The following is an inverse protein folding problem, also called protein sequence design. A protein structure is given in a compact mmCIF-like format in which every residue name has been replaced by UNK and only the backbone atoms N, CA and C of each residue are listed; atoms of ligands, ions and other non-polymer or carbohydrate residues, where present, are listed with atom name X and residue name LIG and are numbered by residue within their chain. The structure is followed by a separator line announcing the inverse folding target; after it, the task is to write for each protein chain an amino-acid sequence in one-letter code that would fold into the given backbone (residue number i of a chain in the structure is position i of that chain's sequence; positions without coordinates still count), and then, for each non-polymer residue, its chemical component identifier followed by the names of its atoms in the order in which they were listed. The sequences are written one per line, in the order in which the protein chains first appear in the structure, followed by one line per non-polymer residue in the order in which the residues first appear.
data_IF_219404514683
#
_entry.id   IF_219404514683
#
_cell.length_a   1.000
_cell.length_b   1.000
_cell.length_c   1.000
_cell.angle_alpha   90.00
_cell.angle_beta   90.00
_cell.angle_gamma   90.00
#
_symmetry.space_group_name_H-M   'P 1'
#
loop_
_entity.id
_entity.type
_entity.pdbx_description
1 polymer ?
#
# COMPACT_ATOMS: atom_id res chain seq x y z
N UNK A 1 -13.27 -45.46 -53.52
CA UNK A 1 -14.08 -44.90 -52.57
C UNK A 1 -14.75 -43.71 -52.24
N UNK A 2 -15.95 -43.52 -52.63
CA UNK A 2 -16.67 -42.11 -52.94
C UNK A 2 -17.46 -42.23 -51.38
N UNK A 3 -16.96 -41.15 -50.69
CA UNK A 3 -17.94 -40.38 -49.65
C UNK A 3 -18.55 -40.61 -50.00
N UNK A 4 -20.07 -40.76 -49.42
CA UNK A 4 -21.45 -40.55 -49.97
C UNK A 4 -21.84 -38.89 -49.09
N UNK A 5 -22.31 -38.22 -49.98
CA UNK A 5 -22.41 -36.71 -49.90
C UNK A 5 -22.99 -36.23 -48.31
N UNK A 6 -23.99 -37.19 -48.28
CA UNK A 6 -25.25 -37.08 -46.95
C UNK A 6 -23.85 -37.12 -45.45
N UNK A 7 -23.03 -38.40 -45.50
CA UNK A 7 -22.17 -38.09 -44.52
C UNK A 7 -21.18 -37.52 -44.43
N UNK A 8 -20.97 -37.01 -45.45
CA UNK A 8 -20.03 -35.84 -45.22
C UNK A 8 -20.41 -34.71 -44.69
N UNK A 9 -22.11 -34.00 -45.30
CA UNK A 9 -22.55 -32.99 -44.67
C UNK A 9 -22.74 -33.19 -43.04
N UNK A 10 -23.33 -34.35 -42.39
CA UNK A 10 -23.20 -34.97 -41.01
C UNK A 10 -22.21 -34.79 -40.18
N UNK A 11 -21.22 -35.06 -40.95
CA UNK A 11 -19.46 -34.74 -40.13
C UNK A 11 -19.67 -33.34 -40.17
N UNK A 12 -19.58 -32.38 -40.95
CA UNK A 12 -19.53 -31.08 -41.17
C UNK A 12 -20.48 -30.62 -39.76
N UNK A 13 -21.49 -30.75 -39.64
CA UNK A 13 -22.66 -30.48 -38.86
C UNK A 13 -22.14 -30.90 -37.49
N UNK A 14 -21.52 -31.44 -37.37
CA UNK A 14 -21.11 -32.63 -36.07
C UNK A 14 -19.74 -31.63 -35.51
N UNK A 15 -19.25 -31.12 -36.53
CA UNK A 15 -17.66 -30.37 -36.38
C UNK A 15 -18.03 -28.74 -35.87
N UNK A 16 -19.08 -28.67 -36.41
CA UNK A 16 -19.59 -27.02 -36.59
C UNK A 16 -20.74 -26.77 -35.08
N UNK A 17 -21.10 -28.00 -34.76
CA UNK A 17 -22.00 -28.11 -33.22
C UNK A 17 -20.77 -28.32 -32.09
N UNK A 18 -20.02 -29.18 -32.09
CA UNK A 18 -18.84 -29.06 -31.46
C UNK A 18 -17.99 -28.24 -31.09
N UNK A 19 -17.62 -27.52 -32.03
CA UNK A 19 -16.88 -25.87 -32.31
C UNK A 19 -17.88 -25.03 -31.30
N UNK A 20 -18.53 -25.05 -31.72
CA UNK A 20 -19.60 -23.79 -31.05
C UNK A 20 -20.40 -24.45 -29.90
N UNK A 21 -20.42 -25.54 -29.24
CA UNK A 21 -20.35 -25.89 -28.16
C UNK A 21 -18.98 -25.49 -27.02
N UNK A 22 -18.29 -25.93 -27.27
CA UNK A 22 -16.68 -25.65 -27.08
C UNK A 22 -15.96 -23.78 -26.46
N UNK A 23 -16.92 -23.37 -27.41
CA UNK A 23 -16.67 -21.58 -27.92
C UNK A 23 -17.45 -21.34 -26.51
N UNK A 24 -18.89 -21.81 -26.60
CA UNK A 24 -19.27 -21.16 -25.50
C UNK A 24 -19.53 -22.04 -24.19
N UNK A 25 -19.22 -22.56 -23.87
CA UNK A 25 -18.32 -23.40 -22.88
C UNK A 25 -17.09 -22.86 -22.06
N UNK A 26 -16.12 -22.24 -23.05
CA UNK A 26 -15.07 -21.35 -22.61
C UNK A 26 -15.31 -20.24 -22.06
N UNK A 27 -16.45 -19.58 -22.63
CA UNK A 27 -17.11 -18.18 -22.49
C UNK A 27 -18.21 -18.73 -21.04
N UNK A 28 -18.37 -19.38 -20.20
CA UNK A 28 -19.09 -19.46 -19.04
C UNK A 28 -17.93 -19.85 -18.03
N UNK A 29 -16.90 -20.07 -18.52
CA UNK A 29 -15.73 -20.73 -17.38
C UNK A 29 -15.30 -19.46 -16.66
N UNK A 30 -15.68 -19.70 -15.26
CA UNK A 30 -15.51 -18.06 -14.03
C UNK A 30 -13.86 -18.07 -14.64
N UNK A 31 -13.63 -16.75 -14.47
CA UNK A 31 -11.90 -16.28 -14.73
C UNK A 31 -11.75 -15.21 -13.85
N UNK A 32 -11.06 -15.36 -13.13
CA UNK A 32 -10.48 -13.89 -11.69
C UNK A 32 -9.04 -13.73 -12.42
N UNK A 33 -8.19 -12.47 -12.65
CA UNK A 33 -6.87 -12.40 -12.98
C UNK A 33 -6.21 -11.65 -11.92
N UNK A 34 -5.20 -11.98 -11.73
CA UNK A 34 -3.81 -11.82 -10.80
C UNK A 34 -2.78 -10.89 -11.38
N UNK A 35 -2.23 -9.72 -10.66
CA UNK A 35 -1.54 -8.86 -11.32
C UNK A 35 -0.35 -8.75 -10.65
N UNK A 36 1.03 -9.21 -11.21
CA UNK A 36 2.33 -9.23 -10.31
C UNK A 36 2.81 -7.75 -10.45
N UNK A 37 3.12 -7.06 -9.30
CA UNK A 37 4.18 -6.47 -8.85
C UNK A 37 5.22 -6.78 -8.07
N UNK A 38 6.35 -6.94 -8.37
CA UNK A 38 7.45 -7.72 -7.46
C UNK A 38 8.49 -7.26 -7.94
N UNK A 39 9.44 -7.44 -6.86
CA UNK A 39 10.85 -7.19 -6.48
C UNK A 39 11.91 -8.67 -6.04
N UNK A 40 12.43 -9.20 -6.42
CA UNK A 40 12.75 -8.62 -7.97
C UNK A 40 12.18 -8.85 -9.15
N UNK A 41 12.99 -8.71 -10.32
CA UNK A 41 11.50 -8.41 -11.82
C UNK A 41 11.13 -9.66 -12.18
N UNK A 42 11.84 -10.92 -11.68
CA UNK A 42 11.21 -12.18 -11.58
C UNK A 42 11.56 -13.12 -11.04
N UNK A 43 10.10 -13.90 -10.78
CA UNK A 43 10.04 -14.88 -9.02
C UNK A 43 9.29 -15.96 -9.59
N UNK A 44 9.06 -16.90 -8.89
CA UNK A 44 8.34 -18.30 -8.97
C UNK A 44 7.55 -18.00 -7.79
N UNK A 45 6.48 -17.97 -8.53
CA UNK A 45 5.18 -18.44 -7.35
C UNK A 45 4.35 -19.65 -8.34
N UNK A 46 3.94 -19.84 -6.27
CA UNK A 46 3.02 -21.12 -6.18
C UNK A 46 1.75 -20.65 -5.96
N UNK A 47 0.75 -20.62 -6.88
CA UNK A 47 -0.96 -20.74 -6.82
C UNK A 47 -1.22 -22.02 -6.39
N UNK A 48 -2.39 -22.11 -5.78
CA UNK A 48 -2.77 -23.40 -5.01
C UNK A 48 -2.07 -24.94 -5.60
N UNK A 49 -0.58 -24.71 -5.32
CA UNK A 49 0.32 -25.91 -5.28
C UNK A 49 1.18 -26.16 -6.98
N UNK A 50 0.75 -24.89 -7.75
CA UNK A 50 1.17 -24.84 -9.04
C UNK A 50 1.92 -23.79 -9.03
N UNK A 51 3.17 -24.11 -9.21
CA UNK A 51 4.33 -23.57 -9.64
C UNK A 51 4.70 -22.99 -10.99
N UNK A 52 4.77 -21.67 -11.45
CA UNK A 52 5.21 -20.85 -12.86
C UNK A 52 6.47 -19.82 -12.24
N UNK A 53 6.33 -18.97 -13.22
CA UNK A 53 7.89 -18.02 -13.09
C UNK A 53 6.95 -16.70 -13.78
N UNK A 54 6.74 -15.72 -12.42
CA UNK A 54 6.19 -14.63 -13.17
C UNK A 54 7.45 -13.29 -13.37
N UNK A 55 7.16 -12.48 -14.00
CA UNK A 55 8.08 -11.24 -14.09
C UNK A 55 6.96 -10.46 -13.74
N UNK A 56 7.68 -8.76 -13.56
CA UNK A 56 7.01 -7.77 -12.63
C UNK A 56 5.92 -7.43 -13.86
N UNK A 57 5.51 -7.23 -13.55
CA UNK A 57 4.04 -6.27 -14.39
C UNK A 57 3.23 -7.60 -15.11
N UNK A 58 3.26 -9.00 -15.07
CA UNK A 58 2.47 -9.56 -15.13
C UNK A 58 1.41 -10.20 -14.93
N UNK A 59 0.05 -10.55 -15.38
CA UNK A 59 -0.88 -10.86 -15.31
C UNK A 59 -1.09 -12.58 -15.41
N UNK A 60 -1.64 -13.17 -14.60
CA UNK A 60 -1.88 -14.80 -14.59
C UNK A 60 -3.70 -15.22 -14.54
N UNK A 61 -4.39 -15.56 -15.17
CA UNK A 61 -5.53 -16.00 -15.09
C UNK A 61 -5.61 -16.67 -14.06
N UNK A 62 -6.52 -16.89 -12.60
CA UNK A 62 -6.93 -17.96 -12.37
C UNK A 62 -8.82 -18.26 -12.36
N UNK A 63 -8.09 -19.19 -11.72
CA UNK A 63 -10.33 -19.61 -11.20
C UNK A 63 -10.38 -18.68 -9.67
N UNK A 64 -11.63 -18.40 -9.83
CA UNK A 64 -12.55 -17.84 -8.45
C UNK A 64 -12.13 -18.47 -7.32
N UNK A 65 -12.42 -18.16 -5.93
CA UNK A 65 -11.98 -18.94 -5.07
C UNK A 65 -11.24 -18.56 -3.88
N UNK A 66 -10.63 -19.48 -3.07
CA UNK A 66 -9.83 -19.14 -1.96
C UNK A 66 -8.17 -19.54 -2.97
N UNK A 67 -7.26 -18.45 -2.60
CA UNK A 67 -5.91 -19.02 -3.33
C UNK A 67 -5.00 -18.78 -2.26
N UNK A 68 -4.51 -19.99 -2.46
CA UNK A 68 -3.53 -19.87 -1.12
C UNK A 68 -1.98 -19.63 -2.58
N UNK A 69 -1.12 -18.16 -2.28
CA UNK A 69 -0.05 -17.58 -2.98
C UNK A 69 0.93 -17.68 -2.26
N UNK A 70 2.18 -18.17 -2.61
CA UNK A 70 3.47 -18.25 -1.87
C UNK A 70 4.65 -17.61 -3.31
N UNK A 71 5.31 -16.47 -2.81
CA UNK A 71 6.40 -15.51 -3.82
C UNK A 71 7.87 -16.28 -3.48
N UNK A 72 8.52 -16.53 -4.74
CA UNK A 72 9.82 -16.83 -3.75
C UNK A 72 11.05 -16.91 -5.08
N UNK A 73 12.00 -16.49 -5.26
CA UNK A 73 13.44 -16.45 -5.20
C UNK A 73 14.73 -17.27 -4.49
N UNK A 74 15.67 -17.35 -5.62
CA UNK A 74 16.83 -18.10 -4.78
C UNK A 74 17.57 -17.06 -4.21
N UNK A 75 17.74 -16.90 -2.62
CA UNK A 75 18.44 -16.25 -2.08
C UNK A 75 17.97 -15.01 -1.41
N UNK A 76 16.43 -15.03 -1.53
CA UNK A 76 15.56 -14.13 -1.03
C UNK A 76 14.30 -15.24 -0.27
N UNK A 77 14.31 -14.36 0.82
CA UNK A 77 12.95 -14.52 2.13
C UNK A 77 12.27 -14.82 1.36
N UNK A 78 10.87 -15.98 1.42
CA UNK A 78 9.91 -16.02 0.86
C UNK A 78 8.47 -15.66 1.58
N UNK A 79 7.76 -14.85 0.34
CA UNK A 79 6.17 -14.08 1.01
C UNK A 79 5.23 -15.44 0.53
N UNK A 80 4.18 -15.45 1.87
CA UNK A 80 2.60 -16.20 1.41
C UNK A 80 1.98 -15.34 1.88
N UNK A 81 0.51 -15.82 1.43
CA UNK A 81 -0.72 -15.02 1.20
C UNK A 81 -1.75 -16.04 0.90
N UNK A 82 -2.92 -15.50 1.87
CA UNK A 82 -3.99 -16.42 1.39
C UNK A 82 -5.37 -15.65 1.50
N UNK A 83 -6.32 -15.50 -0.20
CA UNK A 83 -6.96 -14.54 -0.25
C UNK A 83 -8.19 -14.99 -0.78
N UNK A 84 -9.70 -14.88 -0.77
CA UNK A 84 -10.22 -14.92 -1.74
C UNK A 84 -10.40 -13.81 -3.08
N UNK A 85 -10.87 -14.72 -4.22
CA UNK A 85 -11.10 -13.69 -5.56
C UNK A 85 -12.44 -13.91 -5.91
N UNK A 86 -13.18 -13.00 -6.96
CA UNK A 86 -14.42 -13.62 -7.51
C UNK A 86 -14.04 -13.45 -8.48
N UNK A 87 -15.39 -14.07 -9.22
CA UNK A 87 -15.17 -14.18 -10.92
C UNK A 87 -15.22 -12.78 -11.19
N UNK A 88 -14.62 -12.79 -12.27
CA UNK A 88 -14.28 -11.42 -12.99
C UNK A 88 -13.25 -10.35 -12.47
N UNK A 89 -13.05 -10.55 -10.99
CA UNK A 89 -12.02 -9.20 -10.27
C UNK A 89 -10.68 -9.57 -10.67
N UNK A 90 -10.28 -8.53 -10.67
CA UNK A 90 -8.69 -8.08 -10.87
C UNK A 90 -8.01 -7.52 -9.26
N UNK A 91 -7.00 -8.01 -8.66
CA UNK A 91 -6.44 -8.04 -7.58
C UNK A 91 -4.59 -7.87 -8.03
N UNK A 92 -4.14 -7.14 -7.54
CA UNK A 92 -2.67 -6.74 -7.53
C UNK A 92 -2.40 -7.69 -5.93
N UNK A 93 -0.97 -8.27 -6.81
CA UNK A 93 -0.38 -8.52 -5.30
C UNK A 93 1.50 -7.61 -5.71
N UNK A 94 1.68 -6.61 -4.33
CA UNK A 94 2.01 -6.62 -4.55
C UNK A 94 3.32 -6.96 -3.79
N UNK A 95 4.50 -7.09 -3.79
CA UNK A 95 5.62 -7.98 -3.19
C UNK A 95 6.99 -7.25 -3.54
N UNK A 96 7.85 -6.92 -2.75
CA UNK A 96 9.12 -6.94 -2.58
C UNK A 96 9.96 -8.13 -1.20
N UNK A 97 10.18 -8.99 -2.28
CA UNK A 97 11.27 -10.01 -1.12
C UNK A 97 12.34 -9.20 -0.76
N UNK A 98 12.84 -9.84 0.35
CA UNK A 98 14.06 -9.25 1.69
C UNK A 98 15.37 -10.20 0.83
N UNK A 99 16.19 -9.43 0.43
CA UNK A 99 17.63 -10.19 0.04
C UNK A 99 17.95 -10.81 1.39
N UNK A 100 18.97 -12.20 1.13
CA UNK A 100 19.40 -12.66 2.19
C UNK A 100 20.94 -12.58 1.86
N UNK A 101 21.42 -12.19 1.02
CA UNK A 101 22.67 -12.24 -0.40
C UNK A 101 22.79 -10.97 -0.53
N UNK A 102 24.33 -10.67 -0.63
CA UNK A 102 24.76 -9.11 -1.34
C UNK A 102 24.44 -9.19 -2.72
N UNK A 103 24.33 -10.42 -3.65
CA UNK A 103 24.13 -10.57 -4.60
C UNK A 103 22.85 -10.46 -5.30
N UNK A 104 21.67 -11.17 -4.17
CA UNK A 104 20.50 -11.00 -4.16
C UNK A 104 19.63 -9.10 -3.82
N UNK A 105 20.72 -8.29 -3.14
CA UNK A 105 20.64 -7.38 -2.96
C UNK A 105 20.82 -6.67 -4.72
N UNK A 106 21.80 -6.73 -5.43
CA UNK A 106 21.96 -5.88 -6.74
C UNK A 106 20.81 -5.84 -7.82
N UNK A 107 20.10 -7.64 -7.68
CA UNK A 107 18.99 -7.43 -7.82
C UNK A 107 17.77 -6.60 -8.18
N UNK A 108 17.46 -6.42 -6.40
CA UNK A 108 16.33 -5.00 -6.20
C UNK A 108 17.10 -4.11 -6.64
N UNK A 109 18.07 -3.93 -7.39
CA UNK A 109 18.49 -2.29 -7.94
C UNK A 109 18.30 -2.19 -9.12
N UNK A 110 17.76 -2.74 -9.61
CA UNK A 110 17.07 -2.76 -11.21
C UNK A 110 16.09 -1.47 -10.85
N UNK A 111 15.66 -0.99 -12.21
CA UNK A 111 15.21 0.26 -12.26
C UNK A 111 13.18 -0.25 -11.77
N UNK A 112 12.80 -1.64 -12.23
CA UNK A 112 11.89 -1.99 -12.14
C UNK A 112 11.26 -2.53 -10.74
N UNK A 113 12.69 -3.43 -10.40
CA UNK A 113 12.31 -3.57 -8.52
C UNK A 113 12.28 -2.05 -7.71
N UNK A 114 13.22 -1.40 -8.05
CA UNK A 114 13.30 0.00 -7.11
C UNK A 114 11.53 0.64 -7.30
N UNK A 115 11.24 0.66 -8.50
CA UNK A 115 9.68 1.21 -8.90
C UNK A 115 8.23 0.71 -7.44
N UNK A 116 8.61 -1.10 -7.71
CA UNK A 116 7.70 -2.11 -6.69
C UNK A 116 8.46 -1.81 -5.16
N UNK A 117 9.45 -1.18 -5.03
CA UNK A 117 10.04 -1.20 -3.50
C UNK A 117 9.33 0.56 -3.24
N UNK A 118 9.47 1.67 -4.46
CA UNK A 118 8.84 2.69 -4.23
C UNK A 118 7.66 2.66 -3.76
N UNK A 119 6.51 1.76 -4.42
CA UNK A 119 5.24 2.05 -4.21
C UNK A 119 4.69 1.03 -3.22
N UNK A 120 5.80 0.53 -2.54
CA UNK A 120 5.39 -0.27 -1.10
C UNK A 120 5.51 0.52 -0.12
N UNK A 121 6.86 1.23 -0.16
CA UNK A 121 7.02 2.78 0.86
C UNK A 121 5.90 3.86 0.78
N UNK A 122 5.68 4.08 -0.07
CA UNK A 122 4.89 5.36 -0.56
C UNK A 122 3.17 4.91 0.11
N UNK A 123 3.20 3.41 0.12
CA UNK A 123 1.40 3.02 0.18
C UNK A 123 1.44 2.79 2.05
N UNK A 124 2.43 2.52 2.38
CA UNK A 124 2.78 2.39 3.71
C UNK A 124 3.04 4.04 4.84
N UNK A 125 3.67 4.75 3.99
CA UNK A 125 3.62 6.11 4.65
C UNK A 125 2.03 6.88 4.33
N UNK A 126 0.90 6.56 3.28
CA UNK A 126 -0.29 7.01 2.75
C UNK A 126 -1.10 6.25 4.23
N UNK A 127 -0.70 4.46 4.61
CA UNK A 127 -1.78 4.24 5.66
C UNK A 127 -1.17 4.65 6.75
N UNK A 128 -0.34 4.63 7.17
CA UNK A 128 0.61 5.70 8.27
C UNK A 128 0.07 6.83 8.46
N UNK A 129 -0.38 8.11 7.60
CA UNK A 129 -0.91 9.16 7.70
C UNK A 129 -2.18 9.10 7.72
N UNK A 130 -3.34 8.33 7.39
CA UNK A 130 -4.33 7.98 7.48
C UNK A 130 -4.74 7.49 8.75
N UNK A 131 -4.22 6.53 9.54
CA UNK A 131 -4.08 6.27 11.00
C UNK A 131 -3.68 7.28 12.26
N UNK A 132 -3.03 8.06 11.41
CA UNK A 132 -2.49 9.47 12.43
C UNK A 132 -4.00 10.74 12.45
N UNK A 133 -4.47 10.34 11.33
CA UNK A 133 -5.64 11.04 10.84
C UNK A 133 -7.10 11.04 11.73
N UNK A 134 -6.68 9.28 12.07
CA UNK A 134 -8.31 9.05 12.56
C UNK A 134 -8.28 8.68 14.00
N UNK A 135 -6.65 8.88 14.73
CA UNK A 135 -6.35 8.72 16.03
C UNK A 135 -6.42 10.18 16.12
N UNK A 136 -5.78 11.37 15.65
CA UNK A 136 -5.39 13.03 15.87
C UNK A 136 -6.00 13.33 15.10
N UNK A 137 -7.70 13.56 14.78
CA UNK A 137 -8.46 14.75 13.84
C UNK A 137 -7.80 16.06 13.70
N UNK A 138 -7.41 16.84 14.77
CA UNK A 138 -6.94 18.29 14.98
C UNK A 138 -5.67 18.15 13.47
N UNK A 139 -5.07 16.91 13.58
CA UNK A 139 -3.89 17.43 12.11
C UNK A 139 -4.25 17.76 11.18
N UNK A 140 -5.45 17.55 10.30
CA UNK A 140 -6.24 17.87 9.27
C UNK A 140 -6.38 19.49 9.21
N UNK A 141 -6.18 20.28 10.25
CA UNK A 141 -6.47 21.58 10.93
C UNK A 141 -4.78 22.41 10.97
N UNK A 142 -3.63 21.54 11.14
CA UNK A 142 -2.29 22.05 11.15
C UNK A 142 -1.90 22.21 9.95
N UNK A 143 -1.19 23.23 9.84
CA UNK A 143 -0.44 24.17 10.71
C UNK A 143 -1.22 25.15 10.96
N UNK A 144 -1.63 26.23 12.39
CA UNK A 144 -2.34 27.05 12.84
C UNK A 144 -1.65 28.08 12.71
N UNK A 145 -1.21 28.84 12.16
CA UNK A 145 -0.75 30.24 12.18
C UNK A 145 -1.10 31.37 12.32
N UNK A 146 -0.70 31.97 13.71
CA UNK A 146 -0.98 33.39 14.04
C UNK A 146 0.32 34.20 14.19
N UNK A 147 -0.10 35.23 14.31
CA UNK A 147 1.54 36.65 14.05
C UNK A 147 2.24 36.42 15.74
N UNK A 148 1.31 35.74 16.82
CA UNK A 148 1.92 35.37 18.39
C UNK A 148 2.38 34.45 18.63
N UNK A 149 1.42 32.93 17.78
CA UNK A 149 2.06 31.82 18.00
C UNK A 149 1.91 31.05 16.68
N UNK A 150 2.26 29.44 16.68
CA UNK A 150 1.95 28.67 15.98
C UNK A 150 1.67 27.24 16.47
N UNK A 151 0.88 26.59 16.08
CA UNK A 151 0.33 25.52 16.25
C UNK A 151 0.61 24.08 15.34
N UNK A 152 1.80 23.84 15.68
CA UNK A 152 2.08 22.63 14.73
C UNK A 152 2.11 20.88 15.43
N UNK A 153 2.47 19.87 14.48
CA UNK A 153 2.27 18.37 14.69
C UNK A 153 3.85 18.74 15.19
N UNK A 154 4.19 17.33 16.59
CA UNK A 154 5.57 17.57 16.85
C UNK A 154 5.73 16.08 17.15
N UNK A 155 7.00 15.30 17.54
CA UNK A 155 7.10 14.35 18.14
C UNK A 155 6.65 14.24 19.53
N UNK A 156 5.86 13.11 20.04
CA UNK A 156 5.34 12.85 21.10
C UNK A 156 6.70 12.24 22.13
N UNK A 157 7.24 13.50 23.36
CA UNK A 157 7.49 13.28 24.43
C UNK A 157 7.43 12.12 25.16
N UNK A 158 6.33 11.62 25.37
CA UNK A 158 6.23 10.74 26.52
C UNK A 158 6.29 9.07 25.54
N UNK A 159 6.21 9.05 24.03
CA UNK A 159 6.84 8.13 23.42
C UNK A 159 7.40 8.84 21.91
N UNK A 160 8.46 8.65 22.36
CA UNK A 160 9.40 8.95 21.87
C UNK A 160 10.23 8.04 20.65
N UNK A 161 9.80 8.24 19.17
CA UNK A 161 10.82 7.60 18.41
C UNK A 161 9.17 6.44 17.87
N UNK A 162 8.03 6.68 18.26
CA UNK A 162 7.01 5.97 18.06
C UNK A 162 6.48 6.98 16.80
N UNK A 163 5.74 6.64 15.41
CA UNK A 163 5.78 7.46 14.21
C UNK A 163 4.30 7.58 14.69
N UNK A 164 3.52 6.77 15.53
CA UNK A 164 1.91 6.48 15.57
C UNK A 164 1.63 7.39 16.65
N UNK A 165 2.40 7.87 17.21
CA UNK A 165 2.16 8.89 18.44
C UNK A 165 2.51 10.15 18.21
N UNK A 166 1.95 11.46 18.59
CA UNK A 166 2.36 12.86 18.16
C UNK A 166 1.84 13.85 19.11
N UNK A 167 2.62 14.73 19.45
CA UNK A 167 2.10 15.74 20.16
C UNK A 167 1.88 16.94 19.97
N UNK A 168 1.20 17.70 20.18
CA UNK A 168 0.57 18.99 19.62
C UNK A 168 1.25 20.43 19.97
N UNK A 169 2.49 20.69 19.38
CA UNK A 169 3.66 21.92 19.56
C UNK A 169 2.48 23.33 19.81
N UNK A 170 2.73 23.85 20.50
CA UNK A 170 2.26 25.55 20.71
C UNK A 170 3.25 26.09 21.01
N UNK A 171 3.89 26.87 19.61
CA UNK A 171 4.89 27.66 19.60
C UNK A 171 4.80 28.99 20.51
N UNK A 172 4.97 29.82 20.91
CA UNK A 172 4.69 31.05 21.59
C UNK A 172 5.99 32.01 21.15
N UNK A 173 5.45 32.99 20.51
CA UNK A 173 6.27 34.16 19.96
C UNK A 173 6.10 35.31 20.91
N UNK A 174 4.36 35.20 21.56
CA UNK A 174 4.48 36.38 22.88
C UNK A 174 3.91 35.31 23.66
N UNK A 175 4.49 35.04 25.22
CA UNK A 175 3.92 34.48 26.23
C UNK A 175 2.42 34.78 26.56
N UNK A 176 1.94 36.18 26.23
CA UNK A 176 0.85 36.45 26.40
C UNK A 176 -0.34 35.72 25.95
N UNK A 177 0.10 35.42 24.69
CA UNK A 177 -0.80 34.57 23.37
C UNK A 177 -1.02 33.07 24.46
N UNK A 178 -0.47 32.57 24.96
CA UNK A 178 -0.93 31.56 25.29
C UNK A 178 -2.22 30.83 25.45
N UNK A 179 -3.40 31.64 26.01
CA UNK A 179 -5.09 31.53 25.99
C UNK A 179 -5.42 31.69 24.46
N UNK A 180 -5.01 32.43 23.77
CA UNK A 180 -4.98 32.83 22.35
C UNK A 180 -4.85 31.44 21.73
N UNK A 181 -3.65 30.92 21.86
CA UNK A 181 -3.63 29.65 20.92
C UNK A 181 -4.53 28.26 21.78
N UNK A 182 -4.94 28.79 22.96
CA UNK A 182 -5.75 27.71 23.64
C UNK A 182 -6.88 27.55 22.68
N UNK A 183 -7.81 28.60 22.92
CA UNK A 183 -8.70 29.68 22.43
C UNK A 183 -9.13 28.68 20.67
N UNK A 184 -7.66 28.88 20.32
CA UNK A 184 -8.24 28.76 19.00
C UNK A 184 -8.16 27.13 18.42
N UNK A 185 -7.72 26.41 19.54
CA UNK A 185 -7.70 25.00 19.35
C UNK A 185 -9.56 24.70 19.83
N UNK A 186 -9.83 25.34 20.61
CA UNK A 186 -11.18 24.95 21.20
C UNK A 186 -12.30 25.49 20.33
N UNK A 187 -11.95 26.24 19.18
CA UNK A 187 -12.81 27.06 18.27
C UNK A 187 -13.15 26.08 17.37
N UNK A 188 -12.09 25.12 16.67
CA UNK A 188 -11.85 24.02 16.28
C UNK A 188 -12.46 23.25 16.38
N UNK A 189 -13.46 22.97 17.72
CA UNK A 189 -14.28 21.99 18.20
C UNK A 189 -13.26 20.64 19.04
N UNK A 190 -11.71 20.80 19.02
CA UNK A 190 -10.84 20.11 20.06
C UNK A 190 -10.77 20.52 21.81
N UNK A 191 -10.61 19.60 22.53
CA UNK A 191 -10.13 19.80 23.65
C UNK A 191 -8.59 19.21 24.04
N UNK A 192 -7.83 20.27 24.72
CA UNK A 192 -6.64 20.20 24.99
C UNK A 192 -6.11 19.05 25.46
N UNK A 193 -7.37 18.51 26.51
CA UNK A 193 -6.86 17.45 27.40
C UNK A 193 -6.77 15.95 26.24
N UNK A 194 -7.40 15.75 25.28
CA UNK A 194 -7.19 14.89 24.41
C UNK A 194 -5.83 14.67 23.43
N UNK A 195 -5.38 15.52 23.87
CA UNK A 195 -4.03 15.48 22.90
C UNK A 195 -2.88 15.62 24.54
N UNK A 196 -1.41 14.87 24.05
CA UNK A 196 -0.10 15.49 24.64
C UNK A 196 0.15 16.95 23.81
N UNK A 197 -0.09 17.85 24.91
CA UNK A 197 0.65 19.61 24.24
C UNK A 197 2.00 19.40 24.71
N UNK A 198 2.81 20.56 24.17
CA UNK A 198 4.21 20.34 24.57
C UNK A 198 4.07 22.39 23.87
N UNK A 199 3.87 23.43 25.26
CA UNK A 199 4.50 24.59 24.73
C UNK A 199 5.98 24.53 24.80
N UNK A 200 6.28 25.63 23.67
CA UNK A 200 7.69 25.98 23.31
C UNK A 200 7.33 27.57 23.27
N UNK A 201 8.28 27.66 23.95
CA UNK A 201 8.39 29.58 23.87
C UNK A 201 9.70 30.13 23.32
N UNK A 202 9.67 30.50 22.49
CA UNK A 202 9.92 31.13 21.05
C UNK A 202 10.03 32.75 21.25
N UNK A 203 10.24 33.26 22.20
CA UNK A 203 10.43 34.40 22.73
C UNK A 203 11.88 35.23 22.11
N UNK A 204 11.51 36.29 21.63
CA UNK A 204 13.48 36.47 21.28
C UNK A 204 14.47 36.43 22.66
N UNK A 205 14.21 36.68 23.43
CA UNK A 205 15.04 36.71 24.80
C UNK A 205 14.91 35.09 25.02
N UNK A 206 14.09 34.32 25.19
CA UNK A 206 14.78 32.93 25.26
C UNK A 206 15.43 32.31 23.43
N UNK A 207 15.51 32.81 22.65
CA UNK A 207 15.99 31.85 21.47
C UNK A 207 17.52 32.83 21.74
N UNK A 208 17.54 34.22 22.25
CA UNK A 208 19.19 34.85 22.57
C UNK A 208 20.03 33.70 23.25
N UNK A 209 19.31 33.23 24.61
CA UNK A 209 19.57 32.63 25.57
C UNK A 209 20.25 31.35 24.92
N UNK A 210 19.29 30.52 24.47
CA UNK A 210 19.68 29.21 23.50
C UNK A 210 20.94 29.33 23.05
N UNK A 211 21.18 30.49 22.04
CA UNK A 211 21.88 30.74 21.12
C UNK A 211 23.56 30.96 21.45
N UNK A 212 23.16 31.42 22.91
CA UNK A 212 24.83 31.99 23.73
C UNK A 212 25.21 33.24 23.58
N UNK A 213 24.41 34.36 22.82
CA UNK A 213 24.62 35.49 22.34
C UNK A 213 24.47 36.40 23.36
#
# INVERSE_FOLDING_TARGET
MSINRKVLTWIVVCLIGATVVGLVINAFIPRATIYFSVAPEEVTVNINGENQTVQNGQEITVSPGEINLTVSQSEFSSYSESFTIKNGEKREVLVALEAETAAAELLLRTPGSQLVIQRIGGNAVEAGAEKLRENYPIITELPINDRFFKIIMCESREFPGDPEKIAICIQLFDLQARQSAINAIERLGYSLDDYEVVFQDLTYENIREQSGE
#
